data_IF_396803412116
#
_entry.id   IF_396803412116
#
_cell.length_a   1.000
_cell.length_b   1.000
_cell.length_c   1.000
_cell.angle_alpha   90.00
_cell.angle_beta   90.00
_cell.angle_gamma   90.00
#
_symmetry.space_group_name_H-M   'P 1'
#
loop_
_entity.id
_entity.type
_entity.pdbx_description
1 polymer ?
#
# COMPACT_ATOMS: atom_id res chain seq x y z
N UNK A 1 -44.63 47.44 10.65
CA UNK A 1 -45.30 46.45 11.89
C UNK A 1 -44.42 45.51 11.76
N UNK A 2 -43.56 44.31 12.93
CA UNK A 2 -43.07 45.51 14.04
C UNK A 2 -41.82 44.82 14.62
N UNK A 3 -41.46 45.70 15.90
CA UNK A 3 -40.50 45.43 16.86
C UNK A 3 -41.31 44.49 18.02
N UNK A 4 -40.14 43.65 18.77
CA UNK A 4 -40.15 43.14 20.21
C UNK A 4 -39.50 41.94 19.51
N UNK A 5 -38.87 41.45 21.13
CA UNK A 5 -38.30 42.36 22.23
C UNK A 5 -37.07 41.71 23.29
N UNK A 6 -35.64 41.29 22.88
CA UNK A 6 -35.09 40.94 24.34
C UNK A 6 -36.09 41.02 25.69
N UNK A 7 -36.01 39.99 26.59
CA UNK A 7 -36.61 40.39 28.15
C UNK A 7 -35.49 39.45 28.79
N UNK A 8 -34.99 39.87 29.78
CA UNK A 8 -33.90 39.91 30.46
C UNK A 8 -34.84 39.47 32.09
N UNK A 9 -34.06 38.56 32.49
CA UNK A 9 -34.51 38.07 34.04
C UNK A 9 -35.12 38.50 35.24
N UNK A 10 -35.80 38.17 36.20
CA UNK A 10 -35.59 38.22 37.73
C UNK A 10 -34.90 37.26 38.56
N UNK A 11 -34.17 38.01 39.68
CA UNK A 11 -33.39 37.34 40.55
C UNK A 11 -34.17 36.20 41.72
N UNK A 12 -33.04 35.55 42.39
CA UNK A 12 -32.82 34.69 43.61
C UNK A 12 -34.30 35.34 44.47
N UNK A 13 -34.92 34.08 45.15
CA UNK A 13 -34.98 34.37 46.75
C UNK A 13 -34.61 33.28 47.29
N UNK A 14 -34.57 33.43 48.80
CA UNK A 14 -33.97 33.19 49.72
C UNK A 14 -34.49 32.03 51.01
N UNK A 15 -34.27 31.25 51.32
CA UNK A 15 -33.90 30.42 52.60
C UNK A 15 -35.47 30.20 53.34
N UNK A 16 -35.09 29.10 54.16
CA UNK A 16 -35.82 29.20 55.48
C UNK A 16 -34.63 28.35 56.35
N UNK A 17 -34.34 28.85 57.25
CA UNK A 17 -33.82 27.93 58.90
C UNK A 17 -33.44 26.48 59.32
N UNK A 18 -32.78 26.12 59.95
CA UNK A 18 -32.61 25.24 60.26
C UNK A 18 -33.50 24.63 61.64
N UNK A 19 -34.19 23.61 62.07
CA UNK A 19 -35.41 23.25 62.99
C UNK A 19 -33.64 22.54 63.98
N UNK A 20 -34.18 22.47 65.53
CA UNK A 20 -32.67 22.32 66.13
C UNK A 20 -32.77 20.87 66.66
N UNK A 21 -31.48 20.40 67.00
CA UNK A 21 -31.32 19.17 67.34
C UNK A 21 -31.49 18.37 68.47
N UNK A 22 -31.57 17.13 68.26
CA UNK A 22 -31.92 15.88 68.73
C UNK A 22 -30.43 15.21 69.09
N UNK A 23 -30.80 14.51 70.83
CA UNK A 23 -30.06 14.15 71.72
C UNK A 23 -29.33 13.08 71.11
N UNK A 24 -28.46 12.56 71.33
CA UNK A 24 -28.09 11.13 71.08
C UNK A 24 -28.16 9.75 71.29
N UNK A 25 -28.55 8.66 70.59
CA UNK A 25 -28.70 7.51 71.38
C UNK A 25 -27.34 6.73 71.55
N UNK A 26 -27.06 6.60 72.76
CA UNK A 26 -25.91 5.54 72.96
C UNK A 26 -26.08 4.05 72.70
N UNK A 27 -25.61 3.51 71.63
CA UNK A 27 -25.73 1.86 71.90
C UNK A 27 -24.44 1.53 71.21
N UNK A 28 -23.48 0.53 71.24
CA UNK A 28 -22.40 0.24 70.46
C UNK A 28 -22.88 -0.70 69.04
N UNK A 29 -22.11 -0.48 68.06
CA UNK A 29 -21.79 -1.09 66.70
C UNK A 29 -20.63 -1.78 66.62
N UNK A 30 -20.39 -2.90 65.94
CA UNK A 30 -19.19 -3.47 65.95
C UNK A 30 -18.85 -2.80 64.96
N UNK A 31 -17.52 -2.50 64.95
CA UNK A 31 -16.37 -2.41 63.94
C UNK A 31 -16.72 -3.18 62.69
N UNK A 32 -17.28 -2.26 61.75
CA UNK A 32 -16.86 -3.28 60.41
C UNK A 32 -15.47 -2.59 59.46
N UNK A 33 -14.67 -3.70 59.12
CA UNK A 33 -13.25 -3.17 58.54
C UNK A 33 -13.25 -2.37 57.44
N UNK A 34 -12.99 -0.77 57.69
CA UNK A 34 -12.83 -0.14 56.48
C UNK A 34 -11.55 -0.26 55.66
N UNK A 35 -12.33 -1.15 54.28
CA UNK A 35 -11.61 -1.72 53.52
C UNK A 35 -12.02 -0.37 52.71
N UNK A 36 -10.45 0.26 52.77
CA UNK A 36 -10.32 1.38 51.61
C UNK A 36 -10.45 0.49 50.19
N UNK A 37 -11.27 0.85 49.88
CA UNK A 37 -11.56 0.75 48.32
C UNK A 37 -10.71 1.25 47.26
N UNK A 38 -9.40 0.56 46.69
CA UNK A 38 -8.32 0.84 46.22
C UNK A 38 -9.18 1.56 45.10
N UNK A 39 -9.21 2.51 44.59
CA UNK A 39 -9.14 3.20 43.34
C UNK A 39 -8.29 2.10 42.72
N UNK A 40 -8.15 1.39 42.31
CA UNK A 40 -7.09 1.02 40.92
C UNK A 40 -7.01 2.29 40.33
N UNK A 41 -6.01 2.77 40.21
CA UNK A 41 -5.85 3.76 38.74
C UNK A 41 -6.12 2.83 37.62
N UNK A 42 -7.62 3.37 36.74
CA UNK A 42 -7.64 3.29 35.37
C UNK A 42 -6.42 4.36 34.40
N UNK A 43 -4.99 2.93 34.21
CA UNK A 43 -4.78 3.16 33.51
C UNK A 43 -4.97 3.18 32.26
N UNK A 44 -5.59 4.38 31.50
CA UNK A 44 -6.19 4.59 29.85
C UNK A 44 -4.45 4.18 29.43
N UNK A 45 -4.48 3.00 28.66
CA UNK A 45 -3.50 3.06 27.33
C UNK A 45 -3.82 3.92 26.54
N UNK A 46 -3.30 4.89 26.11
CA UNK A 46 -3.44 5.71 25.24
C UNK A 46 -2.69 4.68 23.92
N UNK A 47 -3.78 4.34 23.47
CA UNK A 47 -3.75 3.71 22.13
C UNK A 47 -2.76 4.26 21.09
N UNK A 48 -1.30 4.04 21.04
CA UNK A 48 -0.23 4.55 20.16
C UNK A 48 -1.12 4.80 18.53
N UNK A 49 -1.00 5.64 17.99
CA UNK A 49 -1.48 6.44 16.48
C UNK A 49 -0.37 5.77 16.09
N UNK A 50 -0.63 5.27 15.12
CA UNK A 50 0.33 4.42 13.38
C UNK A 50 0.56 5.16 12.20
N UNK A 51 1.07 5.59 12.01
CA UNK A 51 1.39 6.18 10.99
C UNK A 51 1.85 5.08 9.58
N UNK A 52 1.03 5.86 7.92
CA UNK A 52 1.33 4.71 7.14
C UNK A 52 1.66 5.96 5.56
N UNK A 53 2.10 5.09 4.66
CA UNK A 53 2.62 6.12 3.50
C UNK A 53 2.52 4.58 2.73
N UNK A 54 0.98 5.18 1.68
CA UNK A 54 0.04 4.17 0.69
C UNK A 54 1.39 3.82 -0.87
N UNK A 55 2.33 5.04 -0.97
CA UNK A 55 3.35 4.95 -1.65
C UNK A 55 4.06 6.00 -1.72
N UNK A 56 5.30 6.12 -2.91
CA UNK A 56 6.34 7.00 -2.51
C UNK A 56 7.07 7.03 -4.09
N UNK A 57 7.40 8.40 -4.51
CA UNK A 57 7.91 8.95 -5.49
C UNK A 57 9.43 7.68 -6.10
N UNK A 58 9.18 7.34 -6.99
CA UNK A 58 10.44 6.79 -7.11
C UNK A 58 11.72 6.88 -8.07
N UNK A 59 11.36 8.41 -8.67
CA UNK A 59 12.12 9.27 -9.84
C UNK A 59 13.55 9.68 -9.28
N UNK A 60 13.03 9.29 -7.60
CA UNK A 60 14.83 10.17 -6.93
C UNK A 60 14.85 11.97 -7.08
N UNK A 61 15.47 12.77 -5.72
CA UNK A 61 15.44 14.22 -5.46
C UNK A 61 15.58 14.27 -6.59
N UNK A 62 16.75 14.30 -7.81
CA UNK A 62 17.36 15.06 -8.84
C UNK A 62 16.95 13.93 -9.88
N UNK A 63 15.59 13.32 -10.52
CA UNK A 63 15.28 12.57 -11.30
C UNK A 63 16.92 11.40 -11.52
N UNK A 64 17.27 10.83 -10.93
CA UNK A 64 18.19 9.54 -10.90
C UNK A 64 17.77 8.74 -11.62
N UNK A 65 16.64 8.67 -11.45
CA UNK A 65 16.07 7.09 -11.89
C UNK A 65 15.88 7.24 -13.29
N UNK A 66 15.42 9.06 -13.75
CA UNK A 66 15.06 9.27 -15.33
C UNK A 66 16.56 9.08 -15.75
N UNK A 67 17.22 9.57 -15.20
CA UNK A 67 18.88 9.82 -16.08
C UNK A 67 19.22 7.96 -16.17
N UNK A 68 19.30 7.39 -15.16
CA UNK A 68 20.11 5.97 -15.19
C UNK A 68 18.95 4.89 -16.60
N UNK A 69 17.64 5.08 -16.74
CA UNK A 69 16.73 4.68 -17.99
C UNK A 69 17.42 4.83 -19.29
N UNK A 70 17.33 6.45 -19.61
CA UNK A 70 17.50 7.17 -20.65
C UNK A 70 19.33 6.81 -20.74
N UNK A 71 19.99 6.63 -20.10
CA UNK A 71 21.29 6.05 -20.31
C UNK A 71 21.42 4.28 -20.37
N UNK A 72 20.62 3.63 -19.88
CA UNK A 72 20.35 2.04 -19.92
C UNK A 72 19.81 2.08 -21.15
N UNK A 73 18.69 2.78 -21.79
CA UNK A 73 18.34 2.52 -23.43
C UNK A 73 19.14 3.18 -24.24
N UNK A 74 19.94 3.80 -24.23
CA UNK A 74 20.79 4.38 -24.91
C UNK A 74 22.19 3.76 -25.14
N UNK A 75 22.29 2.59 -24.55
CA UNK A 75 23.39 1.66 -24.26
C UNK A 75 25.04 2.31 -23.87
N UNK A 76 24.71 3.39 -22.98
CA UNK A 76 26.04 3.96 -22.58
C UNK A 76 26.06 3.67 -20.79
N UNK A 77 25.18 3.14 -20.20
CA UNK A 77 25.59 2.14 -19.01
C UNK A 77 25.06 0.38 -19.15
N UNK A 78 25.47 0.00 -18.27
CA UNK A 78 24.71 -1.70 -18.41
C UNK A 78 23.86 -1.98 -17.48
N UNK A 79 23.25 -2.90 -17.52
CA UNK A 79 22.02 -3.31 -16.70
C UNK A 79 22.46 -3.56 -14.65
N UNK A 80 23.73 -3.31 -14.26
CA UNK A 80 24.34 -3.37 -13.13
C UNK A 80 24.78 -2.04 -12.48
N UNK A 81 24.66 -1.12 -13.54
CA UNK A 81 24.49 0.27 -13.21
C UNK A 81 23.12 0.68 -12.72
N UNK A 82 22.23 0.15 -13.39
CA UNK A 82 21.04 0.99 -13.25
C UNK A 82 19.92 0.24 -11.80
N UNK A 83 20.58 -1.28 -12.14
CA UNK A 83 20.44 -1.61 -10.99
C UNK A 83 20.59 -1.06 -9.67
N UNK A 84 21.79 -0.60 -9.59
CA UNK A 84 22.85 0.14 -8.67
C UNK A 84 21.81 1.16 -7.85
N UNK A 85 21.64 2.13 -8.93
CA UNK A 85 20.77 3.49 -8.76
C UNK A 85 19.56 3.31 -8.58
N UNK A 86 18.63 2.15 -8.62
CA UNK A 86 17.40 1.25 -8.78
C UNK A 86 18.02 0.93 -7.01
N UNK A 87 18.50 0.42 -6.49
CA UNK A 87 18.93 -0.57 -4.97
C UNK A 87 18.98 1.00 -4.07
N UNK A 88 20.12 1.74 -4.38
CA UNK A 88 20.95 2.75 -3.54
C UNK A 88 19.07 3.58 -3.52
N UNK A 89 18.48 4.18 -4.81
CA UNK A 89 16.85 4.93 -4.11
C UNK A 89 16.02 4.12 -3.45
N UNK A 90 15.75 2.91 -3.59
CA UNK A 90 15.14 2.36 -2.66
C UNK A 90 15.83 2.18 -1.27
N UNK A 91 16.99 2.05 -0.90
CA UNK A 91 17.52 2.17 0.19
C UNK A 91 17.26 3.26 1.19
N UNK A 92 17.82 4.46 0.45
CA UNK A 92 17.46 6.45 0.57
C UNK A 92 15.87 6.25 1.03
N UNK A 93 14.90 5.74 0.23
CA UNK A 93 13.39 6.16 0.38
C UNK A 93 12.98 5.47 2.01
N UNK A 94 13.29 3.86 1.83
CA UNK A 94 13.33 3.59 2.94
C UNK A 94 13.35 4.01 4.31
N UNK A 95 15.04 4.29 4.04
CA UNK A 95 15.58 5.14 6.00
C UNK A 95 15.23 5.87 5.82
N UNK A 96 14.88 6.83 4.75
CA UNK A 96 14.45 8.45 4.80
C UNK A 96 12.82 8.01 5.81
N UNK A 97 11.91 7.26 5.32
CA UNK A 97 10.96 7.04 6.32
C UNK A 97 10.72 6.21 7.20
N UNK A 98 11.92 5.78 7.49
CA UNK A 98 12.00 5.26 9.01
C UNK A 98 12.57 6.19 10.19
N UNK A 99 13.27 6.80 9.67
CA UNK A 99 14.17 7.89 10.15
C UNK A 99 13.10 8.83 10.36
N UNK A 100 12.19 9.48 9.48
CA UNK A 100 10.89 10.12 9.81
C UNK A 100 9.62 9.39 10.90
N UNK A 101 9.79 8.04 11.64
CA UNK A 101 9.05 7.54 12.24
C UNK A 101 7.97 7.07 11.85
N UNK A 102 7.82 6.62 10.21
CA UNK A 102 6.77 6.07 9.86
C UNK A 102 6.52 4.52 10.18
N UNK A 103 5.55 4.00 11.19
CA UNK A 103 5.31 2.69 11.21
C UNK A 103 5.07 1.88 10.20
N UNK A 104 4.37 1.97 8.87
CA UNK A 104 3.90 1.07 8.25
C UNK A 104 4.33 2.20 6.80
N UNK A 105 5.77 1.64 6.27
CA UNK A 105 6.50 1.37 5.16
C UNK A 105 6.31 0.90 3.92
N UNK A 106 6.23 1.24 2.88
CA UNK A 106 5.73 0.37 2.04
C UNK A 106 7.41 0.32 1.08
N UNK A 107 6.66 -0.94 0.63
CA UNK A 107 8.20 -1.92 -0.45
C UNK A 107 7.44 -2.43 -2.11
N UNK A 108 7.85 -2.78 -2.67
CA UNK A 108 7.35 -3.16 -4.30
C UNK A 108 6.42 -1.82 -5.02
N UNK A 109 6.71 -0.56 -4.40
CA UNK A 109 6.37 0.74 -5.00
C UNK A 109 6.97 1.18 -6.00
N UNK A 110 8.62 1.10 -5.29
CA UNK A 110 9.14 1.51 -6.70
C UNK A 110 9.16 0.30 -7.98
N UNK A 111 9.49 0.80 -8.99
CA UNK A 111 9.69 0.39 -10.68
C UNK A 111 10.28 1.09 -11.63
N UNK A 112 10.67 0.16 -12.72
CA UNK A 112 11.69 1.21 -13.29
C UNK A 112 10.61 1.64 -14.65
N UNK A 113 9.36 1.33 -14.62
CA UNK A 113 8.89 1.99 -15.61
C UNK A 113 7.41 2.07 -14.94
N UNK A 114 6.60 1.10 -14.94
CA UNK A 114 5.10 0.85 -13.76
C UNK A 114 4.42 0.47 -13.08
N UNK A 115 3.94 0.12 -12.03
CA UNK A 115 3.59 -0.81 -11.21
C UNK A 115 2.34 -1.81 -11.90
N UNK A 116 1.51 -1.19 -13.08
CA UNK A 116 0.54 -2.11 -13.58
C UNK A 116 1.10 -2.92 -14.41
N UNK A 117 2.66 -2.65 -15.28
CA UNK A 117 3.32 -3.30 -16.03
C UNK A 117 4.14 -4.32 -15.17
N UNK A 118 4.43 -4.01 -13.63
CA UNK A 118 5.09 -4.79 -12.70
C UNK A 118 4.37 -5.99 -12.56
N UNK A 119 2.83 -5.75 -11.91
CA UNK A 119 1.62 -6.78 -12.21
C UNK A 119 1.53 -7.90 -13.02
N UNK A 120 1.75 -7.04 -14.36
CA UNK A 120 1.71 -8.30 -15.70
C UNK A 120 3.15 -8.86 -15.94
N UNK A 121 4.08 -8.40 -15.42
CA UNK A 121 5.27 -8.91 -14.84
C UNK A 121 4.81 -10.16 -13.86
N UNK A 122 4.73 -10.01 -12.70
CA UNK A 122 4.37 -11.32 -11.72
C UNK A 122 3.63 -11.94 -12.11
N UNK A 123 2.33 -12.08 -13.00
CA UNK A 123 1.81 -12.78 -13.21
C UNK A 123 1.93 -13.38 -14.60
N UNK A 124 3.22 -13.51 -15.56
CA UNK A 124 3.37 -13.74 -16.30
C UNK A 124 2.64 -13.24 -17.72
N UNK A 125 1.95 -12.14 -17.47
CA UNK A 125 0.74 -12.05 -18.54
C UNK A 125 1.43 -11.28 -19.67
N UNK A 126 2.45 -12.11 -20.60
CA UNK A 126 3.60 -11.56 -21.51
C UNK A 126 2.56 -11.27 -22.64
N UNK A 127 2.24 -10.49 -23.77
CA UNK A 127 1.65 -10.90 -25.02
C UNK A 127 2.58 -11.49 -25.77
N UNK A 128 1.49 -12.30 -27.21
CA UNK A 128 2.75 -13.23 -27.83
C UNK A 128 3.84 -12.78 -28.73
N UNK A 129 2.93 -11.54 -29.17
CA UNK A 129 4.31 -10.81 -29.79
C UNK A 129 5.41 -10.24 -29.50
N UNK A 130 5.89 -10.66 -28.16
CA UNK A 130 7.09 -10.82 -27.57
C UNK A 130 7.39 -11.92 -27.42
N UNK A 131 7.31 -12.97 -27.95
CA UNK A 131 7.79 -14.30 -28.03
C UNK A 131 8.59 -14.71 -26.47
N UNK A 132 8.11 -14.70 -25.99
CA UNK A 132 8.37 -15.01 -24.57
C UNK A 132 7.84 -16.83 -24.44
N UNK A 133 9.16 -17.24 -23.83
CA UNK A 133 8.85 -18.79 -23.95
C UNK A 133 8.58 -19.17 -22.56
N UNK A 134 8.81 -18.26 -21.20
CA UNK A 134 8.59 -18.36 -20.20
C UNK A 134 9.64 -18.28 -19.67
N UNK A 135 9.56 -19.08 -17.53
CA UNK A 135 10.25 -18.42 -17.21
C UNK A 135 10.42 -17.38 -16.12
N UNK A 136 11.37 -16.41 -15.56
CA UNK A 136 11.74 -15.24 -15.00
C UNK A 136 11.86 -13.83 -16.03
N UNK A 137 10.75 -12.98 -15.84
CA UNK A 137 10.78 -11.92 -17.04
C UNK A 137 12.17 -11.01 -16.39
N UNK A 138 13.31 -10.69 -17.62
CA UNK A 138 14.55 -10.07 -17.79
C UNK A 138 13.47 -8.52 -18.13
N UNK A 139 14.70 -8.05 -17.91
CA UNK A 139 14.73 -6.29 -18.24
C UNK A 139 14.38 -5.89 -19.67
N UNK A 140 15.09 -7.03 -20.29
CA UNK A 140 14.93 -6.58 -22.47
C UNK A 140 13.27 -6.83 -22.18
N UNK A 141 13.07 -7.94 -22.05
CA UNK A 141 11.91 -8.23 -22.33
C UNK A 141 10.39 -7.41 -21.16
N UNK A 142 11.02 -6.97 -20.54
CA UNK A 142 10.16 -5.83 -18.95
C UNK A 142 10.03 -4.38 -20.46
N UNK A 143 11.72 -4.48 -20.68
CA UNK A 143 11.14 -2.49 -21.19
C UNK A 143 10.84 -3.05 -22.80
N UNK A 144 10.87 -4.27 -23.48
CA UNK A 144 10.16 -4.45 -24.88
C UNK A 144 8.68 -4.01 -24.41
N UNK A 145 8.04 -4.44 -23.49
CA UNK A 145 6.46 -4.45 -23.19
C UNK A 145 6.44 -2.73 -23.21
N UNK A 146 7.54 -2.20 -22.05
CA UNK A 146 7.07 -0.85 -21.93
C UNK A 146 7.26 -0.09 -22.95
N UNK A 147 8.35 0.13 -23.64
CA UNK A 147 8.36 0.99 -24.91
C UNK A 147 8.53 0.42 -26.27
N UNK A 148 8.56 -1.12 -26.47
CA UNK A 148 8.53 -1.24 -27.64
C UNK A 148 10.18 -2.09 -28.07
N UNK A 149 10.36 -1.98 -28.87
CA UNK A 149 11.75 -2.35 -29.54
C UNK A 149 11.53 -2.45 -31.02
N UNK A 150 13.21 -2.38 -31.70
CA UNK A 150 12.82 -2.37 -33.19
C UNK A 150 12.18 -2.95 -34.50
N UNK A 151 11.21 -4.07 -33.71
CA UNK A 151 10.77 -5.26 -34.78
C UNK A 151 8.88 -5.24 -34.11
N UNK A 152 8.65 -4.93 -32.23
CA UNK A 152 7.71 -5.33 -31.54
C UNK A 152 7.46 -3.98 -31.06
N UNK A 153 6.17 -3.30 -31.40
CA UNK A 153 5.57 -2.25 -31.21
C UNK A 153 5.27 -2.68 -28.88
N UNK A 154 4.94 -1.58 -28.58
CA UNK A 154 5.37 -1.41 -27.16
C UNK A 154 3.84 -2.07 -26.35
N UNK A 155 3.55 -2.35 -25.35
CA UNK A 155 1.56 -1.82 -24.87
C UNK A 155 1.47 -0.58 -24.91
N UNK A 156 -0.16 -0.88 -24.90
CA UNK A 156 -1.25 0.83 -25.36
C UNK A 156 -0.54 1.15 -23.62
N UNK A 157 -0.37 2.28 -23.58
CA UNK A 157 -0.52 3.21 -22.43
C UNK A 157 -2.08 4.07 -22.36
N UNK A 158 -2.24 4.48 -21.24
CA UNK A 158 -3.74 5.25 -20.79
C UNK A 158 -3.43 6.01 -19.43
N UNK A 159 -4.36 6.77 -18.97
CA UNK A 159 -4.58 7.32 -17.80
C UNK A 159 -4.83 6.72 -16.49
N UNK A 160 -3.95 6.66 -15.30
CA UNK A 160 -4.61 6.27 -14.41
C UNK A 160 -5.66 7.15 -13.71
N UNK A 161 -6.48 6.70 -13.62
CA UNK A 161 -7.92 7.35 -13.18
C UNK A 161 -7.94 8.94 -13.84
N UNK A 162 -7.89 9.94 -12.67
CA UNK A 162 -8.35 10.81 -13.18
C UNK A 162 -6.85 11.62 -12.79
N UNK A 163 -6.00 10.71 -12.28
CA UNK A 163 -4.37 11.28 -12.43
C UNK A 163 -3.74 11.91 -13.63
N UNK A 164 -2.63 13.08 -13.83
CA UNK A 164 -1.53 12.90 -14.50
C UNK A 164 -0.73 11.63 -14.88
N UNK A 165 -0.91 10.54 -14.03
CA UNK A 165 -0.26 9.24 -14.18
C UNK A 165 -0.45 8.53 -15.75
N UNK A 166 0.52 7.75 -16.54
CA UNK A 166 -0.34 6.94 -17.50
C UNK A 166 0.47 5.44 -17.01
N UNK A 167 -0.31 4.40 -17.17
CA UNK A 167 -0.06 3.14 -16.87
C UNK A 167 0.56 2.24 -17.98
N UNK A 168 0.33 1.04 -18.14
CA UNK A 168 0.76 0.11 -19.47
C UNK A 168 -0.68 -0.61 -19.10
N UNK A 169 -1.17 -0.70 -20.59
CA UNK A 169 -2.50 -1.71 -19.91
C UNK A 169 -2.44 -2.82 -20.18
N UNK A 170 -2.56 -3.75 -19.30
CA UNK A 170 -2.58 -5.11 -19.75
C UNK A 170 -3.45 -5.76 -20.83
N UNK A 171 -2.61 -6.62 -21.88
CA UNK A 171 -3.66 -6.76 -22.65
C UNK A 171 -4.02 -8.57 -22.70
N UNK A 172 -5.27 -8.74 -22.54
CA UNK A 172 -5.72 -10.48 -21.84
C UNK A 172 -6.29 -11.12 -22.67
N UNK A 173 -6.37 -12.20 -22.73
CA UNK A 173 -6.92 -13.14 -23.17
C UNK A 173 -7.82 -14.44 -22.72
N UNK A 174 -8.65 -15.59 -23.14
CA UNK A 174 -8.58 -16.63 -22.38
C UNK A 174 -7.27 -17.78 -22.49
N UNK A 175 -6.58 -17.83 -23.63
CA UNK A 175 -4.93 -18.45 -23.78
C UNK A 175 -4.16 -18.00 -23.17
N UNK A 176 -3.99 -16.52 -22.50
CA UNK A 176 -2.73 -16.52 -21.15
C UNK A 176 -2.87 -17.49 -20.54
N UNK A 177 -1.35 -18.10 -20.20
CA UNK A 177 -1.08 -18.96 -19.31
C UNK A 177 -0.86 -18.20 -17.99
N UNK A 178 -1.21 -17.84 -17.15
CA UNK A 178 -0.54 -16.90 -16.18
C UNK A 178 0.04 -17.63 -15.09
N UNK A 179 1.18 -17.12 -14.61
CA UNK A 179 2.62 -17.86 -13.79
C UNK A 179 3.24 -16.96 -12.96
N UNK A 180 3.89 -17.43 -11.80
CA UNK A 180 4.51 -16.37 -11.03
C UNK A 180 5.73 -16.15 -11.80
N UNK A 181 5.98 -15.35 -12.30
CA UNK A 181 7.30 -15.11 -13.72
C UNK A 181 7.96 -13.35 -13.11
N UNK A 182 7.73 -12.88 -11.51
CA UNK A 182 8.74 -11.83 -11.29
C UNK A 182 8.46 -11.76 -9.87
N UNK A 183 10.02 -12.10 -9.12
CA UNK A 183 10.04 -11.95 -7.98
C UNK A 183 10.32 -10.66 -7.09
N UNK A 184 9.64 -9.80 -7.77
CA UNK A 184 10.30 -8.49 -7.50
C UNK A 184 9.96 -7.76 -6.46
N UNK A 185 8.33 -8.18 -5.78
CA UNK A 185 7.92 -8.40 -4.26
C UNK A 185 8.16 -8.57 -3.33
N UNK A 186 9.04 -9.98 -3.47
CA UNK A 186 9.36 -10.95 -2.19
C UNK A 186 10.85 -10.31 -2.34
N UNK A 187 11.65 -9.82 -3.21
CA UNK A 187 12.94 -9.49 -3.52
C UNK A 187 13.06 -8.14 -2.80
N UNK A 188 12.35 -6.95 -3.25
CA UNK A 188 12.13 -5.69 -2.72
C UNK A 188 12.31 -6.18 -0.72
N UNK A 189 11.20 -6.67 -0.56
CA UNK A 189 10.70 -6.65 0.85
C UNK A 189 11.98 -7.26 1.39
N UNK A 190 12.36 -8.44 1.42
CA UNK A 190 13.79 -9.30 1.90
C UNK A 190 15.34 -7.86 1.86
N UNK A 191 15.07 -7.33 0.59
CA UNK A 191 16.36 -6.14 0.56
C UNK A 191 16.35 -5.28 1.27
N UNK A 192 14.78 -4.85 2.15
CA UNK A 192 14.53 -3.64 3.29
C UNK A 192 14.83 -4.56 4.55
N UNK A 193 14.13 -5.67 4.51
CA UNK A 193 14.56 -6.48 5.93
C UNK A 193 16.25 -6.82 6.05
N UNK A 194 17.21 -6.32 4.84
CA UNK A 194 18.51 -7.02 5.19
C UNK A 194 19.24 -5.73 5.61
N UNK A 195 18.31 -4.02 5.56
CA UNK A 195 18.75 -2.85 6.38
C UNK A 195 18.01 -2.92 7.35
N UNK A 196 17.35 -4.01 8.02
CA UNK A 196 16.23 -4.15 9.47
C UNK A 196 15.46 -3.81 9.82
N UNK A 197 14.64 -2.96 7.99
CA UNK A 197 13.61 -2.64 8.10
C UNK A 197 11.97 -3.52 7.82
N UNK A 198 11.46 -4.01 8.27
CA UNK A 198 9.75 -4.43 8.08
C UNK A 198 9.05 -3.38 7.39
N UNK A 199 9.11 -4.00 6.12
CA UNK A 199 8.29 -3.07 5.08
C UNK A 199 6.67 -3.59 5.01
N UNK A 200 6.17 -2.95 4.71
CA UNK A 200 4.75 -3.44 3.48
C UNK A 200 4.91 -3.59 2.25
N UNK A 201 4.76 -4.79 1.50
CA UNK A 201 4.29 -5.11 0.11
C UNK A 201 3.24 -4.43 -0.69
N UNK A 202 3.18 -3.95 -1.34
CA UNK A 202 2.33 -3.13 -1.84
C UNK A 202 1.83 -3.64 -3.58
N UNK A 203 0.64 -4.46 -3.57
CA UNK A 203 0.15 -5.21 -4.42
C UNK A 203 -1.15 -4.47 -4.96
N UNK A 204 -1.07 -4.58 -6.68
CA UNK A 204 -2.59 -4.15 -7.19
C UNK A 204 -3.35 -5.58 -7.01
N UNK A 205 -4.06 -5.04 -6.48
CA UNK A 205 -5.24 -6.60 -6.18
C UNK A 205 -5.74 -7.04 -7.89
N UNK A 206 -6.00 -7.87 -7.55
CA UNK A 206 -6.20 -9.03 -8.55
C UNK A 206 -7.70 -8.15 -9.12
N UNK A 207 -8.90 -8.39 -8.69
CA UNK A 207 -10.01 -7.33 -9.24
C UNK A 207 -9.37 -6.16 -9.81
N UNK A 208 -8.86 -5.03 -9.36
CA UNK A 208 -8.55 -3.79 -10.21
C UNK A 208 -7.64 -4.50 -11.15
N UNK A 209 -6.48 -5.44 -10.88
CA UNK A 209 -5.66 -5.66 -12.45
C UNK A 209 -6.95 -5.71 -13.44
N UNK A 210 -7.63 -6.90 -13.38
CA UNK A 210 -8.45 -7.22 -14.49
C UNK A 210 -9.12 -6.40 -15.13
N UNK A 211 -9.70 -5.44 -13.85
CA UNK A 211 -11.00 -4.20 -14.13
C UNK A 211 -10.17 -2.86 -15.30
N UNK A 212 -9.14 -3.13 -14.80
CA UNK A 212 -7.89 -2.07 -15.58
C UNK A 212 -6.85 -2.34 -16.97
N UNK A 213 -7.62 -3.80 -17.41
CA UNK A 213 -6.98 -4.59 -18.47
C UNK A 213 -7.74 -4.28 -19.17
N UNK A 214 -7.39 -4.86 -20.67
CA UNK A 214 -8.04 -5.10 -22.14
C UNK A 214 -7.97 -6.03 -23.10
N UNK A 215 -9.22 -6.76 -23.31
CA UNK A 215 -8.77 -8.28 -24.54
C UNK A 215 -7.74 -7.22 -25.32
N UNK A 216 -6.96 -8.74 -25.51
CA UNK A 216 -6.00 -8.89 -26.63
C UNK A 216 -6.69 -8.40 -27.90
N UNK A 217 -5.62 -8.54 -28.90
CA UNK A 217 -6.05 -8.26 -30.16
C UNK A 217 -6.64 -9.63 -30.34
N UNK A 218 -7.90 -9.56 -31.14
CA UNK A 218 -8.21 -11.22 -31.66
C UNK A 218 -9.40 -11.33 -30.49
N UNK A 219 -8.95 -11.17 -29.47
CA UNK A 219 -10.39 -12.41 -28.30
C UNK A 219 -11.51 -11.46 -28.67
N UNK A 220 -13.02 -12.10 -28.24
CA UNK A 220 -14.48 -12.04 -28.49
C UNK A 220 -14.49 -10.61 -28.00
N UNK A 221 -15.42 -9.49 -28.59
CA UNK A 221 -15.88 -8.87 -27.69
C UNK A 221 -16.74 -9.36 -26.53
N UNK A 222 -17.18 -10.25 -26.71
CA UNK A 222 -18.24 -10.87 -25.70
C UNK A 222 -17.43 -11.16 -24.28
N UNK A 223 -15.97 -11.27 -24.77
CA UNK A 223 -15.66 -12.01 -23.48
C UNK A 223 -15.00 -10.85 -22.23
N UNK A 224 -15.43 -11.34 -21.31
CA UNK A 224 -15.42 -10.62 -19.51
C UNK A 224 -14.13 -11.06 -19.18
N UNK A 225 -13.36 -10.17 -18.95
CA UNK A 225 -11.81 -10.60 -18.55
C UNK A 225 -12.04 -10.97 -16.79
N UNK A 226 -13.15 -10.83 -16.19
CA UNK A 226 -13.25 -11.30 -15.25
C UNK A 226 -12.99 -12.33 -14.77
N UNK A 227 -13.56 -13.00 -15.69
CA UNK A 227 -13.47 -14.96 -16.12
C UNK A 227 -12.07 -14.88 -15.96
N UNK A 228 -10.97 -14.11 -15.70
CA UNK A 228 -9.21 -14.34 -15.62
C UNK A 228 -9.00 -14.83 -14.10
N UNK A 229 -10.19 -13.93 -13.36
CA UNK A 229 -10.15 -14.28 -11.72
C UNK A 229 -9.04 -15.51 -11.53
N UNK A 230 -10.14 -17.11 -11.67
CA UNK A 230 -9.96 -18.13 -11.10
C UNK A 230 -8.06 -18.65 -11.14
N UNK A 231 -7.53 -18.17 -12.82
CA UNK A 231 -6.40 -18.21 -13.34
C UNK A 231 -5.18 -17.46 -12.41
N UNK A 232 -5.85 -16.20 -12.47
CA UNK A 232 -4.97 -15.12 -11.49
C UNK A 232 -4.60 -15.69 -10.24
N UNK A 233 -5.62 -15.80 -9.41
CA UNK A 233 -5.61 -16.18 -7.99
C UNK A 233 -4.66 -17.11 -7.22
N UNK A 234 -4.08 -18.18 -8.17
CA UNK A 234 -3.25 -19.02 -7.82
C UNK A 234 -2.16 -18.24 -7.64
N UNK A 235 -1.58 -17.73 -8.95
CA UNK A 235 -0.41 -16.85 -8.32
C UNK A 235 0.05 -15.97 -7.47
N UNK A 236 -1.51 -15.03 -7.39
CA UNK A 236 -1.59 -14.28 -5.85
C UNK A 236 -1.29 -14.97 -4.69
N UNK A 237 -1.58 -16.23 -4.62
CA UNK A 237 -1.42 -17.22 -3.18
C UNK A 237 0.09 -17.43 -2.91
N UNK A 238 0.60 -17.63 -4.32
CA UNK A 238 1.99 -18.11 -4.61
C UNK A 238 2.64 -16.62 -3.88
N UNK A 239 2.78 -15.45 -4.64
CA UNK A 239 3.54 -14.60 -4.41
C UNK A 239 3.13 -14.22 -2.44
N UNK A 240 2.19 -13.96 -1.69
CA UNK A 240 1.30 -13.90 -1.17
C UNK A 240 2.50 -14.93 0.22
N UNK A 241 2.05 -16.77 -0.22
CA UNK A 241 3.17 -17.56 0.37
C UNK A 241 4.46 -16.75 0.61
N UNK A 242 4.70 -16.50 0.05
CA UNK A 242 6.49 -16.27 -0.37
C UNK A 242 6.37 -14.86 0.20
N UNK A 243 5.90 -14.00 0.24
CA UNK A 243 6.05 -12.92 1.15
C UNK A 243 5.78 -13.46 3.12
N UNK A 244 4.60 -14.06 2.90
CA UNK A 244 4.31 -14.21 4.90
C UNK A 244 6.16 -15.54 4.77
N UNK A 245 6.39 -16.14 4.05
CA UNK A 245 7.50 -17.06 4.26
C UNK A 245 9.09 -15.90 4.69
N UNK A 246 9.60 -15.35 3.91
CA UNK A 246 10.19 -14.03 4.14
C UNK A 246 9.37 -13.30 5.21
N UNK A 247 8.70 -13.49 5.99
CA UNK A 247 8.32 -12.88 7.49
C UNK A 247 7.47 -11.51 7.04
N UNK A 248 7.00 -11.43 6.12
CA UNK A 248 5.91 -9.92 6.41
C UNK A 248 4.45 -10.37 6.84
N UNK A 249 4.64 -9.42 7.46
CA UNK A 249 3.40 -9.31 8.37
C UNK A 249 1.77 -8.60 7.87
N UNK A 250 2.00 -7.52 7.22
CA UNK A 250 1.22 -6.62 6.53
C UNK A 250 0.98 -7.22 5.34
N UNK A 251 0.17 -6.77 4.32
CA UNK A 251 0.19 -6.34 2.82
C UNK A 251 -1.02 -5.47 2.67
#
# INVERSE_FOLDING_TARGET
MGQLALQRLPPVASLPKRPPSLPPPSSASPSLPCTTASRRPRFYVARAMSSHIVGYPRIGPKRELKFALESFWDGKTGIDDLQNVAANLRKSIWKHMADAGIKYIPSNTFSYYDQMLDTTAMLGAVPPRYNWEGGEIGFDLYFSMARGNASVPAMEMTKWFDTNYHYIVPELGPDVNFFYASHKAVVEFKEAKALGLDTVPVLIGPMTYLLLSKPAKGVEKSFCLLFLIDKILPVYKEVLADLKAAGARWI
#
